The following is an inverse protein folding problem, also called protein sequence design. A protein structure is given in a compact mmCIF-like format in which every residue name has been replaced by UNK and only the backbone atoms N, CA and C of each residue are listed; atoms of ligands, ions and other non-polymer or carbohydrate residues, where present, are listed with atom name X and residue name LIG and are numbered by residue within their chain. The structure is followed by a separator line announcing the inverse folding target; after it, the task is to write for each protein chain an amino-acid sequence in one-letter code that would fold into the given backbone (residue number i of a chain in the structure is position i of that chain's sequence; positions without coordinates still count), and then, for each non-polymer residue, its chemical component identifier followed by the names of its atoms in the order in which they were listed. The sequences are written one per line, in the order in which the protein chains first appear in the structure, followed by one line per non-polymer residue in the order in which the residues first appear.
data_IF_623669315035
#
_entry.id   IF_623669315035
#
_cell.length_a   1.000
_cell.length_b   1.000
_cell.length_c   1.000
_cell.angle_alpha   90.00
_cell.angle_beta   90.00
_cell.angle_gamma   90.00
#
_symmetry.space_group_name_H-M   'P 1'
#
loop_
_entity.id
_entity.type
_entity.pdbx_description
1 polymer ?
#
# COMPACT_ATOMS: atom_id res chain seq x y z
N UNK A 1 -10.89 -11.88 26.83
CA UNK A 1 -11.31 -11.34 25.44
C UNK A 1 -9.66 -10.55 24.97
N UNK A 2 -9.42 -10.90 24.39
CA UNK A 2 -8.15 -10.44 23.54
C UNK A 2 -9.19 -9.74 22.07
N UNK A 3 -8.33 -8.58 21.94
CA UNK A 3 -8.78 -7.40 20.77
C UNK A 3 -7.48 -7.46 19.50
N UNK A 4 -7.37 -7.69 18.43
CA UNK A 4 -6.48 -8.09 17.47
C UNK A 4 -6.63 -6.89 16.48
N UNK A 5 -5.64 -6.09 15.86
CA UNK A 5 -5.85 -5.24 15.30
C UNK A 5 -4.64 -5.59 14.05
N UNK A 6 -5.50 -6.06 12.63
CA UNK A 6 -4.78 -6.86 11.86
C UNK A 6 -4.75 -5.69 10.64
N UNK A 7 -3.69 -4.99 10.23
CA UNK A 7 -4.10 -4.12 9.25
C UNK A 7 -2.74 -3.95 8.29
N UNK A 8 -2.60 -3.83 6.94
CA UNK A 8 -1.51 -3.33 5.89
C UNK A 8 -0.51 -2.08 7.05
N UNK A 9 0.40 -2.40 6.45
CA UNK A 9 1.40 -1.04 7.38
C UNK A 9 2.22 -0.37 6.28
N UNK A 10 0.91 0.63 5.60
CA UNK A 10 0.90 1.18 4.32
C UNK A 10 0.00 1.78 5.34
N UNK A 11 -0.46 3.69 4.21
CA UNK A 11 -1.25 4.76 4.75
C UNK A 11 -2.57 4.24 4.99
N UNK A 12 -3.00 3.52 4.27
CA UNK A 12 -4.58 3.25 4.25
C UNK A 12 -4.99 2.20 5.08
N UNK A 13 -4.06 1.56 5.47
CA UNK A 13 -4.18 0.77 6.31
C UNK A 13 -3.74 1.24 7.98
N UNK A 14 -2.57 2.00 7.63
CA UNK A 14 -2.83 2.88 9.63
C UNK A 14 -4.21 3.47 9.57
N UNK A 15 -4.22 4.18 8.86
CA UNK A 15 -5.42 5.45 8.96
C UNK A 15 -6.64 5.35 9.13
N UNK A 16 -7.36 3.82 8.25
CA UNK A 16 -8.24 2.85 8.45
C UNK A 16 -8.37 2.12 10.13
N UNK A 17 -7.14 2.08 10.72
CA UNK A 17 -6.63 1.57 12.14
C UNK A 17 -7.07 3.13 12.90
N UNK A 18 -6.34 4.21 12.81
CA UNK A 18 -6.39 5.40 13.62
C UNK A 18 -7.57 5.60 13.88
N UNK A 19 -8.44 5.72 12.95
CA UNK A 19 -10.19 6.29 12.71
C UNK A 19 -10.71 5.58 13.62
N UNK A 20 -10.97 4.35 13.59
CA UNK A 20 -11.75 2.96 14.58
C UNK A 20 -11.18 3.05 16.08
N UNK A 21 -9.97 3.57 16.02
CA UNK A 21 -9.25 3.84 17.34
C UNK A 21 -9.55 5.34 18.36
N UNK A 22 -9.57 5.86 17.25
CA UNK A 22 -10.44 7.41 17.89
C UNK A 22 -11.83 7.16 18.14
N UNK A 23 -12.30 6.29 17.35
CA UNK A 23 -14.05 6.28 17.81
C UNK A 23 -13.81 5.11 18.99
N UNK A 24 -13.45 4.39 19.15
CA UNK A 24 -13.44 3.03 19.91
C UNK A 24 -12.13 2.70 20.40
N UNK A 25 -11.49 3.29 21.34
CA UNK A 25 -10.55 3.20 21.91
C UNK A 25 -10.32 1.74 22.42
N UNK A 26 -9.60 0.92 21.96
CA UNK A 26 -9.02 -0.53 22.88
C UNK A 26 -7.29 -0.64 23.22
N UNK A 27 -7.12 -1.38 23.95
CA UNK A 27 -5.98 -2.38 23.94
C UNK A 27 -6.09 -3.46 23.59
N UNK A 28 -5.27 -3.54 21.99
CA UNK A 28 -4.84 -4.68 21.25
C UNK A 28 -3.50 -5.02 21.02
N UNK A 29 -3.67 -6.27 20.04
CA UNK A 29 -2.00 -6.66 19.53
C UNK A 29 -2.30 -6.32 18.27
N UNK A 30 -1.15 -5.29 17.90
CA UNK A 30 -0.97 -5.27 16.38
C UNK A 30 -0.48 -6.13 15.62
N UNK A 31 -1.01 -6.56 14.67
CA UNK A 31 -0.37 -7.62 13.54
C UNK A 31 -0.46 -6.69 12.45
N UNK A 32 0.66 -6.61 11.81
CA UNK A 32 0.86 -5.90 11.03
C UNK A 32 2.61 -6.35 9.99
N UNK A 33 2.75 -5.97 9.09
CA UNK A 33 4.14 -6.06 8.28
C UNK A 33 4.38 -4.54 7.08
N UNK A 34 4.95 -5.17 6.58
CA UNK A 34 5.49 -4.50 5.21
C UNK A 34 4.20 -4.78 3.74
N UNK A 35 4.16 -3.42 3.37
CA UNK A 35 3.20 -3.32 2.39
C UNK A 35 2.45 -4.66 1.17
N UNK A 36 3.40 -5.26 1.01
CA UNK A 36 3.35 -6.60 0.51
C UNK A 36 2.53 -7.88 1.31
N UNK A 37 3.36 -7.74 2.64
CA UNK A 37 2.91 -8.63 3.70
C UNK A 37 1.41 -8.20 4.19
N UNK A 38 0.46 -9.23 3.42
CA UNK A 38 -1.00 -9.20 2.67
C UNK A 38 -1.62 -10.43 3.46
N UNK A 39 -0.87 -11.53 3.48
CA UNK A 39 -1.74 -12.60 5.02
C UNK A 39 -0.99 -12.94 6.05
N UNK A 40 -1.94 -11.98 6.70
CA UNK A 40 -1.62 -11.53 7.90
C UNK A 40 -2.35 -11.74 8.81
N UNK A 41 -3.75 -12.54 8.83
CA UNK A 41 -4.63 -13.34 9.29
C UNK A 41 -4.18 -14.47 10.19
N UNK A 42 -2.95 -15.23 8.90
CA UNK A 42 -1.85 -16.45 9.06
C UNK A 42 -1.49 -16.31 11.18
N UNK A 43 -0.99 -14.76 11.03
CA UNK A 43 -0.67 -14.75 12.87
C UNK A 43 -1.74 -14.17 13.71
N UNK A 44 -2.79 -14.69 13.60
CA UNK A 44 -3.76 -14.42 14.93
C UNK A 44 -3.84 -15.53 15.59
N UNK A 45 -3.97 -15.71 16.37
CA UNK A 45 -4.30 -16.76 17.19
C UNK A 45 -5.41 -16.82 17.85
N UNK A 46 -6.10 -15.59 17.62
CA UNK A 46 -7.70 -15.75 18.25
C UNK A 46 -8.65 -16.81 18.43
N UNK A 47 -9.70 -17.19 19.32
CA UNK A 47 -10.57 -17.81 19.44
C UNK A 47 -11.63 -17.19 20.21
N UNK A 48 -12.68 -18.21 21.08
CA UNK A 48 -14.09 -18.18 21.75
C UNK A 48 -14.21 -16.42 22.03
N UNK A 49 -14.69 -15.52 21.85
CA UNK A 49 -15.22 -14.44 22.45
C UNK A 49 -14.08 -13.35 21.93
N UNK A 50 -12.56 -13.69 21.26
CA UNK A 50 -11.80 -12.76 20.53
C UNK A 50 -12.52 -11.99 19.69
N UNK A 51 -12.04 -10.53 19.76
CA UNK A 51 -12.38 -9.58 18.54
C UNK A 51 -11.00 -9.71 17.49
N UNK A 52 -11.24 -9.61 16.37
CA UNK A 52 -10.16 -9.19 15.53
C UNK A 52 -10.66 -8.21 14.71
N UNK A 53 -9.82 -7.04 14.05
CA UNK A 53 -10.45 -6.09 13.25
C UNK A 53 -9.16 -6.05 11.89
N UNK A 54 -9.77 -6.77 10.94
CA UNK A 54 -8.71 -6.78 9.62
C UNK A 54 -9.10 -5.26 8.55
N UNK A 55 -7.97 -4.68 8.08
CA UNK A 55 -7.81 -3.42 7.44
C UNK A 55 -6.79 -3.67 6.26
N UNK A 56 -7.30 -3.91 4.91
CA UNK A 56 -6.38 -2.97 3.88
C UNK A 56 -5.88 -4.23 3.47
N UNK A 57 -6.01 -5.57 3.93
CA UNK A 57 -5.71 -6.83 3.56
C UNK A 57 -6.67 -7.60 2.56
N UNK A 58 -6.12 -8.00 1.54
CA UNK A 58 -7.18 -8.99 0.74
C UNK A 58 -7.44 -10.13 1.74
N UNK A 59 -9.08 -10.07 1.70
CA UNK A 59 -9.96 -11.43 1.69
C UNK A 59 -9.32 -12.58 1.12
N UNK A 60 -9.44 -12.38 0.17
CA UNK A 60 -8.81 -13.79 -0.57
C UNK A 60 -7.71 -14.09 -0.63
N UNK A 61 -6.82 -13.80 -0.16
CA UNK A 61 -5.28 -13.96 0.09
C UNK A 61 -5.32 -14.70 1.87
N UNK A 62 -6.47 -14.02 2.77
CA UNK A 62 -6.45 -14.39 3.96
C UNK A 62 -7.66 -15.28 4.38
N UNK A 63 -8.34 -15.80 3.38
CA UNK A 63 -9.36 -16.38 3.38
C UNK A 63 -9.55 -17.90 4.53
N UNK A 64 -8.46 -18.86 4.41
CA UNK A 64 -8.33 -19.66 5.27
C UNK A 64 -8.02 -19.27 6.54
N UNK A 65 -7.76 -18.82 6.73
CA UNK A 65 -7.01 -18.05 8.29
C UNK A 65 -8.17 -17.52 8.72
N UNK A 66 -9.25 -16.54 7.57
CA UNK A 66 -10.33 -16.07 8.56
C UNK A 66 -11.27 -17.20 8.99
N UNK A 67 -11.50 -18.21 7.98
CA UNK A 67 -12.05 -19.48 8.12
C UNK A 67 -11.74 -19.68 9.58
N UNK A 68 -10.39 -20.31 9.49
CA UNK A 68 -10.31 -21.05 10.73
C UNK A 68 -10.60 -20.19 12.25
N UNK A 69 -10.29 -18.95 12.24
CA UNK A 69 -10.61 -17.58 13.10
C UNK A 69 -12.20 -17.86 13.27
N UNK A 70 -13.18 -18.05 12.52
CA UNK A 70 -14.28 -17.98 12.52
C UNK A 70 -15.10 -19.27 13.20
N UNK A 71 -14.17 -19.84 12.57
CA UNK A 71 -14.80 -21.95 13.13
C UNK A 71 -14.51 -21.87 14.56
N UNK A 72 -12.83 -21.13 15.21
CA UNK A 72 -12.67 -21.25 16.43
C UNK A 72 -13.64 -19.90 17.79
N UNK A 73 -14.55 -19.41 16.72
CA UNK A 73 -15.79 -18.40 17.35
C UNK A 73 -14.84 -17.25 17.77
N UNK A 74 -14.21 -16.97 17.22
CA UNK A 74 -13.79 -15.30 16.89
C UNK A 74 -14.70 -14.65 16.20
N UNK A 75 -14.93 -13.23 16.96
CA UNK A 75 -15.64 -12.26 15.59
C UNK A 75 -14.87 -11.67 14.86
N UNK A 76 -15.28 -11.40 13.87
CA UNK A 76 -14.13 -10.72 12.74
C UNK A 76 -14.81 -10.10 12.03
N UNK A 77 -14.28 -8.31 12.23
CA UNK A 77 -14.34 -7.46 11.20
C UNK A 77 -13.75 -6.86 10.26
N UNK A 78 -13.76 -6.85 9.16
CA UNK A 78 -13.00 -6.56 8.08
C UNK A 78 -13.58 -5.71 7.06
N UNK A 79 -12.64 -4.69 7.11
CA UNK A 79 -12.53 -3.75 5.91
C UNK A 79 -11.27 -3.46 4.50
N UNK A 80 -12.24 -3.95 3.55
CA UNK A 80 -11.08 -4.22 2.39
C UNK A 80 -11.82 -3.31 1.78
N UNK A 81 -10.94 -2.88 0.32
CA UNK A 81 -11.27 -2.62 -1.22
C UNK A 81 -10.36 -3.45 -1.66
N UNK A 82 -10.05 -4.26 -1.76
CA UNK A 82 -9.04 -5.33 -2.79
C UNK A 82 -10.34 -5.85 -2.99
N UNK A 83 -9.53 -7.27 -3.97
CA UNK A 83 -10.39 -8.03 -4.79
C UNK A 83 -11.15 -9.37 -3.53
N UNK A 84 -12.22 -9.72 -2.73
CA UNK A 84 -12.75 -10.32 -2.16
C UNK A 84 -12.63 -11.82 -2.33
N UNK A 85 -12.98 -12.26 -4.11
CA UNK A 85 -13.23 -13.06 -4.15
C UNK A 85 -14.92 -13.97 -3.35
N UNK A 86 -14.65 -15.06 -2.88
CA UNK A 86 -16.20 -15.05 -2.77
C UNK A 86 -16.39 -14.95 -0.73
N UNK A 87 -16.96 -14.14 -0.77
CA UNK A 87 -17.25 -13.38 0.94
C UNK A 87 -17.97 -14.48 1.53
N UNK A 88 -17.10 -15.28 2.77
CA UNK A 88 -18.02 -16.44 3.83
C UNK A 88 -19.52 -15.49 4.38
N UNK A 89 -20.60 -16.50 4.21
CA UNK A 89 -21.42 -16.30 5.08
C UNK A 89 -21.19 -16.66 7.01
N UNK A 90 -21.25 -16.02 7.53
CA UNK A 90 -20.32 -16.45 9.12
C UNK A 90 -21.29 -15.38 10.07
N UNK A 91 -22.11 -15.50 11.29
CA UNK A 91 -22.47 -14.91 11.68
C UNK A 91 -21.26 -13.94 12.63
N UNK A 92 -20.01 -14.52 12.32
CA UNK A 92 -19.35 -13.97 13.86
C UNK A 92 -18.28 -13.04 12.40
N UNK A 93 -18.71 -12.42 11.40
CA UNK A 93 -18.17 -12.14 9.97
C UNK A 93 -19.10 -10.90 10.00
N UNK A 94 -18.64 -9.65 10.34
CA UNK A 94 -18.70 -8.33 9.58
C UNK A 94 -18.08 -7.36 8.72
N UNK A 95 -18.40 -7.71 7.49
CA UNK A 95 -17.57 -7.47 6.30
C UNK A 95 -18.07 -6.30 5.58
N UNK A 96 -17.31 -5.08 5.94
CA UNK A 96 -17.51 -4.09 4.79
C UNK A 96 -16.43 -4.09 3.75
N UNK A 97 -16.62 -3.99 2.92
CA UNK A 97 -15.77 -4.64 1.99
C UNK A 97 -16.22 -4.19 0.28
N UNK A 98 -15.63 -3.06 -0.28
CA UNK A 98 -15.98 -2.39 -1.83
C UNK A 98 -14.52 -2.06 -3.03
N UNK A 99 -15.13 -2.59 -3.69
CA UNK A 99 -14.18 -2.62 -4.65
C UNK A 99 -14.17 -1.36 -5.71
N UNK A 100 -14.56 -1.06 -4.93
CA UNK A 100 -14.53 0.78 -6.26
C UNK A 100 -13.31 1.32 -6.61
N UNK A 101 -13.32 1.69 -7.96
CA UNK A 101 -11.62 2.44 -8.34
C UNK A 101 -11.15 2.90 -7.36
N UNK A 102 -11.93 3.96 -6.60
CA UNK A 102 -11.38 4.95 -5.81
C UNK A 102 -11.57 5.32 -4.38
N UNK A 103 -12.05 4.62 -4.32
CA UNK A 103 -12.41 4.06 -2.35
C UNK A 103 -11.05 3.36 -1.98
N UNK A 104 -10.65 3.74 -1.68
CA UNK A 104 -9.45 3.19 -0.21
C UNK A 104 -10.32 2.65 1.02
N UNK A 105 -9.56 1.64 1.90
CA UNK A 105 -10.32 1.03 3.10
C UNK A 105 -10.26 2.24 4.16
N UNK A 106 -9.27 3.36 4.02
CA UNK A 106 -9.36 4.28 5.22
C UNK A 106 -10.78 5.50 4.69
N UNK A 107 -11.11 5.43 3.69
CA UNK A 107 -12.91 5.95 3.15
C UNK A 107 -14.00 5.02 3.31
N UNK A 108 -13.82 3.95 3.14
CA UNK A 108 -14.98 3.03 3.95
C UNK A 108 -14.86 2.93 5.55
N UNK A 109 -13.99 3.12 5.96
CA UNK A 109 -13.90 3.26 7.37
C UNK A 109 -14.76 4.63 7.86
N UNK A 110 -14.22 5.60 7.26
CA UNK A 110 -14.75 7.19 7.18
C UNK A 110 -16.32 7.14 7.40
N UNK A 111 -17.25 6.65 5.78
CA UNK A 111 -18.30 5.73 6.13
C UNK A 111 -18.90 5.23 7.00
N UNK A 112 -18.34 4.18 7.82
CA UNK A 112 -18.76 3.72 8.51
C UNK A 112 -19.09 4.92 9.85
N UNK A 113 -17.96 5.81 9.89
CA UNK A 113 -18.11 6.35 11.65
C UNK A 113 -18.82 7.74 10.56
N UNK A 114 -19.98 7.47 9.38
CA UNK A 114 -20.61 8.45 9.18
C UNK A 114 -19.31 9.90 9.38
N UNK A 115 -17.82 10.29 8.67
CA UNK A 115 -17.37 11.19 8.85
C UNK A 115 -16.55 11.66 9.94
N UNK A 116 -16.80 10.54 11.36
CA UNK A 116 -16.48 11.56 12.44
C UNK A 116 -14.91 11.68 12.79
N UNK A 117 -14.07 11.23 12.05
CA UNK A 117 -12.65 11.39 11.73
C UNK A 117 -11.82 11.57 10.53
N UNK A 118 -12.60 12.20 9.71
CA UNK A 118 -12.08 12.58 8.55
C UNK A 118 -10.76 13.04 8.22
N UNK A 119 -10.63 13.39 9.15
CA UNK A 119 -9.09 13.93 8.63
C UNK A 119 -7.93 12.79 8.64
N UNK A 120 -8.10 11.83 9.19
CA UNK A 120 -7.26 10.59 9.12
C UNK A 120 -7.47 10.32 7.91
N UNK A 121 -8.66 9.85 7.31
CA UNK A 121 -9.44 8.81 6.07
C UNK A 121 -8.95 10.11 4.91
N UNK A 122 -8.56 11.30 4.93
CA UNK A 122 -8.17 11.84 4.05
C UNK A 122 -6.82 11.67 3.49
N UNK A 123 -5.97 11.17 4.55
CA UNK A 123 -4.50 10.92 4.71
C UNK A 123 -4.25 9.38 3.87
N UNK A 124 -5.06 8.18 3.81
CA UNK A 124 -4.98 7.15 3.38
C UNK A 124 -5.04 7.03 1.66
N UNK A 125 -5.72 7.32 1.08
CA UNK A 125 -6.25 8.09 -0.15
C UNK A 125 -5.06 8.43 -0.86
N UNK A 126 -4.54 9.32 -0.34
CA UNK A 126 -3.12 10.23 -0.72
C UNK A 126 -1.55 9.13 -0.83
N UNK A 127 -1.62 8.22 -0.33
CA UNK A 127 -0.75 6.98 -0.25
C UNK A 127 -0.95 6.20 -1.40
N UNK A 128 -2.01 6.11 -1.96
CA UNK A 128 -2.58 5.02 -2.71
C UNK A 128 -2.49 5.64 -3.95
N UNK A 129 -2.27 6.99 -3.93
CA UNK A 129 -2.37 7.92 -5.42
C UNK A 129 -3.68 8.14 -5.70
N UNK A 130 -4.80 8.05 -4.90
CA UNK A 130 -6.33 8.34 -5.46
C UNK A 130 -6.45 10.01 -5.08
N UNK A 131 -5.76 10.99 -5.70
CA UNK A 131 -5.82 11.94 -5.02
C UNK A 131 -7.02 13.20 -5.02
N UNK A 132 -8.07 12.38 -6.24
CA UNK A 132 -8.79 13.13 -6.62
C UNK A 132 -10.35 12.50 -5.67
N UNK A 133 -10.12 11.36 -5.08
CA UNK A 133 -11.03 11.15 -3.47
C UNK A 133 -10.43 11.56 -2.19
N UNK A 134 -9.51 12.28 -2.25
CA UNK A 134 -9.04 12.36 -0.94
C UNK A 134 -9.10 13.75 -0.82
N UNK A 135 -9.43 14.54 -1.81
CA UNK A 135 -9.64 16.07 -2.56
C UNK A 135 -11.12 15.89 -2.05
N UNK A 136 -11.88 15.28 -2.81
CA UNK A 136 -13.71 15.19 -2.66
C UNK A 136 -13.55 14.77 -1.03
N UNK A 137 -13.28 14.02 -0.59
CA UNK A 137 -13.74 13.85 0.83
C UNK A 137 -12.50 14.95 2.18
N UNK A 138 -12.21 15.25 1.47
CA UNK A 138 -11.35 16.58 2.17
C UNK A 138 -12.65 17.80 2.17
N UNK A 139 -13.18 18.09 1.26
CA UNK A 139 -14.49 19.05 0.90
C UNK A 139 -14.91 19.67 2.31
N UNK A 140 -15.63 18.78 3.43
CA UNK A 140 -16.33 18.89 4.24
C UNK A 140 -15.22 19.77 5.66
N UNK A 141 -13.83 19.54 5.27
CA UNK A 141 -13.19 19.78 6.46
C UNK A 141 -12.59 21.61 6.14
N UNK A 142 -13.43 21.91 5.37
CA UNK A 142 -12.75 23.34 4.62
C UNK A 142 -11.24 23.51 5.07
N UNK A 143 -10.17 22.87 4.65
CA UNK A 143 -9.05 23.14 4.90
C UNK A 143 -8.64 24.05 4.03
N UNK A 144 -7.45 25.16 4.74
CA UNK A 144 -6.44 25.43 3.59
C UNK A 144 -5.70 24.28 2.80
N UNK A 145 -5.39 25.29 0.78
CA UNK A 145 -4.53 24.01 0.16
C UNK A 145 -2.84 23.80 0.65
N UNK A 146 -2.41 24.53 1.75
CA UNK A 146 -1.41 24.23 2.77
C UNK A 146 -1.31 23.05 3.54
N UNK A 147 -2.57 22.90 4.05
CA UNK A 147 -2.83 22.20 5.07
C UNK A 147 -3.11 20.50 4.47
N UNK A 148 -4.37 20.60 3.11
CA UNK A 148 -4.35 19.95 2.78
C UNK A 148 -3.04 19.14 2.00
N UNK A 149 -2.17 19.83 1.31
CA UNK A 149 -0.78 19.61 0.90
C UNK A 149 -0.49 18.58 1.88
N UNK A 150 0.14 19.05 3.23
CA UNK A 150 0.59 18.89 4.26
C UNK A 150 -0.11 17.64 4.92
N UNK A 151 -1.04 17.05 4.75
CA UNK A 151 -1.76 15.54 4.67
C UNK A 151 -2.05 15.11 3.47
N UNK A 152 -1.51 15.47 2.29
CA UNK A 152 -1.07 14.66 0.97
C UNK A 152 0.51 14.10 0.98
N UNK A 153 1.28 15.04 2.07
CA UNK A 153 2.66 14.51 1.98
C UNK A 153 2.84 13.25 2.91
N UNK A 154 1.74 13.64 4.20
CA UNK A 154 1.76 12.42 5.26
C UNK A 154 1.18 11.09 4.51
N UNK A 155 0.43 11.30 3.49
CA UNK A 155 0.23 9.92 2.70
C UNK A 155 1.17 9.18 2.11
N UNK A 156 1.64 10.26 1.61
CA UNK A 156 2.69 9.86 0.76
C UNK A 156 4.02 8.97 1.56
N UNK A 157 3.82 9.82 2.27
CA UNK A 157 5.62 9.03 3.65
C UNK A 157 5.16 8.27 4.44
N UNK A 158 4.14 7.77 4.49
CA UNK A 158 3.46 6.83 5.40
C UNK A 158 3.59 5.73 4.33
N UNK A 159 3.08 5.76 3.48
CA UNK A 159 2.99 5.21 1.75
C UNK A 159 4.37 4.05 1.38
N UNK A 160 5.09 5.16 1.63
CA UNK A 160 6.62 5.14 1.23
C UNK A 160 7.24 3.93 1.85
N UNK A 161 7.32 4.59 3.59
CA UNK A 161 7.43 4.07 4.34
C UNK A 161 7.52 2.05 4.35
N UNK A 162 6.20 1.96 3.63
CA UNK A 162 5.61 0.39 3.88
C UNK A 162 6.32 -0.59 2.84
N UNK A 163 6.68 0.36 1.63
CA UNK A 163 7.84 -0.01 0.39
C UNK A 163 9.06 -1.28 1.32
N UNK A 164 9.27 -2.15 1.87
CA UNK A 164 10.33 -2.75 1.92
C UNK A 164 10.02 -4.27 1.26
N UNK A 165 11.08 -5.08 1.57
CA UNK A 165 10.87 -6.30 1.49
C UNK A 165 10.50 -7.31 2.70
N UNK A 166 11.09 -6.52 3.78
CA UNK A 166 11.34 -6.74 4.46
C UNK A 166 10.71 -5.42 6.24
N UNK A 167 10.84 -5.90 7.28
CA UNK A 167 10.43 -4.46 8.52
C UNK A 167 11.82 -4.22 8.39
N UNK A 168 12.87 -4.60 8.70
CA UNK A 168 13.79 -4.00 8.83
C UNK A 168 14.45 -3.09 7.75
N UNK A 169 14.12 -2.55 6.71
CA UNK A 169 14.39 -2.06 5.33
C UNK A 169 13.42 -0.45 5.47
N UNK A 170 12.34 -0.48 6.27
CA UNK A 170 11.78 0.64 6.91
C UNK A 170 11.94 1.55 7.92
N UNK A 171 11.79 2.84 8.08
CA UNK A 171 12.20 4.22 9.05
C UNK A 171 11.49 3.44 10.16
N UNK A 172 10.50 2.70 10.13
CA UNK A 172 9.65 2.85 10.80
C UNK A 172 8.95 1.46 10.74
N UNK A 173 9.17 0.39 11.90
CA UNK A 173 7.76 -0.07 11.72
C UNK A 173 6.77 -0.17 11.86
N UNK A 174 5.67 -0.65 11.50
CA UNK A 174 4.22 -0.38 10.88
C UNK A 174 3.33 -0.03 12.06
N UNK A 175 4.11 -0.89 13.23
CA UNK A 175 3.56 -0.83 14.26
C UNK A 175 3.71 0.10 15.28
N UNK A 176 4.91 0.46 15.27
CA UNK A 176 5.80 1.02 15.87
C UNK A 176 5.31 2.82 15.30
N UNK A 177 4.88 2.88 13.96
CA UNK A 177 4.50 3.82 13.54
C UNK A 177 3.00 4.14 14.06
N UNK A 178 2.29 3.34 14.07
CA UNK A 178 0.94 3.33 14.27
C UNK A 178 0.69 4.22 15.86
N UNK A 179 1.99 3.25 16.71
CA UNK A 179 1.68 3.86 18.35
C UNK A 179 1.74 5.27 18.28
N UNK A 180 3.07 5.78 17.66
CA UNK A 180 3.21 7.24 17.19
C UNK A 180 2.44 8.20 17.15
N UNK A 181 1.82 7.79 15.60
CA UNK A 181 0.60 8.57 15.55
C UNK A 181 -0.73 8.57 16.31
N UNK A 182 -0.92 7.23 16.88
CA UNK A 182 -2.23 7.37 17.69
C UNK A 182 -2.71 8.22 19.14
N UNK A 183 -1.55 8.81 19.61
CA UNK A 183 -2.30 10.04 20.28
C UNK A 183 -2.48 11.28 19.68
N UNK A 184 -2.77 11.42 18.40
CA UNK A 184 -3.09 12.65 17.87
C UNK A 184 -4.67 12.15 17.32
N UNK A 185 -5.61 12.95 17.61
CA UNK A 185 -6.91 13.14 16.93
C UNK A 185 -6.84 13.62 15.83
N UNK A 186 -5.78 14.78 15.18
CA UNK A 186 -6.04 15.39 14.44
C UNK A 186 -4.42 15.24 13.54
N UNK A 187 -4.41 14.73 12.25
CA UNK A 187 -3.04 14.30 11.31
C UNK A 187 -2.48 15.72 11.54
N UNK A 188 -3.01 16.70 11.12
CA UNK A 188 -1.86 18.00 11.40
C UNK A 188 -0.87 18.01 12.70
N UNK A 189 -2.07 18.06 13.84
CA UNK A 189 -0.96 17.76 15.01
C UNK A 189 0.32 17.05 15.19
N UNK A 190 0.36 15.55 14.17
CA UNK A 190 1.07 14.72 14.40
C UNK A 190 2.68 15.63 13.75
N UNK A 191 1.65 15.87 12.55
CA UNK A 191 2.79 16.44 11.13
C UNK A 191 3.92 17.46 11.79
N UNK A 192 3.35 18.42 13.37
CA UNK A 192 3.71 19.30 13.68
C UNK A 192 4.48 19.14 15.06
N UNK A 193 3.77 18.24 15.60
CA UNK A 193 4.59 17.58 17.20
C UNK A 193 5.42 16.11 16.73
N UNK A 194 5.15 15.19 16.44
CA UNK A 194 6.10 14.16 16.44
C UNK A 194 7.24 14.38 15.36
N UNK A 195 8.57 14.38 16.27
CA UNK A 195 9.33 14.04 14.90
C UNK A 195 9.36 12.83 13.77
N UNK A 196 8.72 11.92 14.13
CA UNK A 196 8.75 10.60 12.79
C UNK A 196 8.39 11.67 11.68
N UNK A 197 7.41 12.51 11.57
CA UNK A 197 6.86 13.13 10.07
C UNK A 197 8.11 13.61 9.58
N UNK A 198 8.83 14.29 10.14
CA UNK A 198 9.93 14.76 10.12
C UNK A 198 11.26 13.87 9.03
N UNK A 199 11.34 13.02 10.43
CA UNK A 199 12.37 11.60 9.76
C UNK A 199 11.76 10.83 8.28
N UNK A 200 10.32 10.48 8.33
CA UNK A 200 10.01 10.19 6.98
C UNK A 200 10.00 10.96 5.99
N UNK A 201 9.92 12.48 6.02
CA UNK A 201 10.28 13.45 4.86
C UNK A 201 11.73 13.20 4.34
N UNK A 202 12.67 13.39 5.30
CA UNK A 202 13.59 12.95 4.75
C UNK A 202 14.57 11.97 4.49
N UNK A 203 13.77 10.95 4.75
CA UNK A 203 14.35 9.62 4.31
C UNK A 203 13.67 9.55 2.85
N UNK A 204 11.99 9.82 2.40
CA UNK A 204 11.57 10.18 1.38
C UNK A 204 12.52 10.58 0.53
N UNK A 205 12.95 12.14 0.75
CA UNK A 205 13.62 12.96 -0.17
C UNK A 205 14.98 12.39 -0.40
N UNK A 206 15.77 11.95 0.82
CA UNK A 206 16.76 11.31 0.03
C UNK A 206 17.04 10.21 -0.84
N UNK A 207 15.92 8.98 -0.36
CA UNK A 207 15.54 7.99 -1.14
C UNK A 207 15.29 8.33 -2.46
N UNK A 208 14.47 9.15 -2.98
CA UNK A 208 13.87 9.66 -4.30
C UNK A 208 14.76 10.42 -5.15
N UNK A 209 16.36 11.20 -4.23
CA UNK A 209 16.85 11.74 -5.25
C UNK A 209 18.15 10.80 -5.68
N UNK A 210 18.31 9.79 -4.31
CA UNK A 210 19.26 9.14 -5.32
C UNK A 210 18.59 7.60 -6.30
N UNK A 211 17.30 7.81 -6.57
CA UNK A 211 16.62 6.72 -7.24
C UNK A 211 16.43 7.85 -8.71
N UNK A 212 16.51 9.22 -8.70
CA UNK A 212 16.41 9.80 -10.11
C UNK A 212 17.53 9.96 -10.27
N UNK A 213 18.49 9.86 -9.81
CA UNK A 213 20.41 9.75 -10.35
C UNK A 213 20.50 8.23 -10.81
N UNK A 214 19.57 7.27 -10.66
CA UNK A 214 20.38 6.32 -11.72
C UNK A 214 19.72 6.55 -12.93
N UNK A 215 21.09 5.96 -13.96
CA UNK A 215 20.73 5.77 -15.29
C UNK A 215 20.05 4.78 -15.82
N UNK A 216 18.90 5.09 -16.69
CA UNK A 216 18.64 3.58 -17.02
C UNK A 216 18.72 3.09 -18.18
N UNK A 217 18.76 1.78 -17.70
CA UNK A 217 18.95 0.50 -18.63
C UNK A 217 18.80 0.91 -19.97
N UNK A 218 17.95 1.18 -20.09
CA UNK A 218 17.29 1.47 -21.41
C UNK A 218 16.80 2.49 -21.70
N UNK A 219 16.35 3.04 -22.32
CA UNK A 219 15.59 4.51 -22.64
C UNK A 219 14.99 4.57 -24.03
N UNK A 220 13.82 4.71 -24.53
CA UNK A 220 13.37 4.93 -25.99
C UNK A 220 12.52 5.98 -25.65
N UNK A 221 11.33 6.46 -26.73
CA UNK A 221 10.42 7.15 -26.31
C UNK A 221 9.38 5.97 -26.36
N UNK A 222 9.26 4.95 -25.80
CA UNK A 222 8.31 4.21 -25.44
C UNK A 222 8.39 2.90 -24.96
N UNK A 223 9.41 2.99 -24.09
CA UNK A 223 9.88 1.83 -23.28
C UNK A 223 11.03 2.84 -22.03
N UNK A 224 10.80 2.38 -20.66
CA UNK A 224 11.63 2.94 -19.92
C UNK A 224 12.04 2.02 -18.94
N UNK A 225 13.91 1.68 -18.55
CA UNK A 225 14.09 0.37 -17.80
C UNK A 225 14.76 0.91 -16.99
N UNK A 226 14.49 0.66 -15.65
CA UNK A 226 15.70 1.14 -14.39
C UNK A 226 15.44 -0.08 -13.38
N UNK A 227 17.24 -0.04 -12.98
CA UNK A 227 17.87 -1.02 -12.36
C UNK A 227 18.16 -0.28 -11.00
N UNK A 228 17.63 -0.57 -9.99
CA UNK A 228 17.66 -0.10 -8.45
C UNK A 228 18.47 -1.30 -7.59
N UNK A 229 19.74 -0.76 -6.85
CA UNK A 229 20.37 -1.74 -6.24
C UNK A 229 19.84 -2.52 -5.14
N UNK A 230 19.90 -3.28 -4.06
CA UNK A 230 19.88 -4.12 -3.28
C UNK A 230 19.86 -3.66 -2.03
N UNK A 231 19.16 -2.18 -2.14
CA UNK A 231 20.08 -1.14 -0.87
C UNK A 231 18.51 -1.55 -0.45
N UNK A 232 18.06 -0.99 1.09
CA UNK A 232 16.59 -0.60 1.86
C UNK A 232 16.30 0.64 0.75
N UNK A 233 17.06 1.30 0.72
CA UNK A 233 16.61 2.75 0.14
C UNK A 233 15.71 2.37 -1.55
N UNK A 234 16.51 1.14 -2.51
CA UNK A 234 15.79 1.18 -3.31
C UNK A 234 14.93 0.06 -3.70
N UNK A 235 14.64 -0.35 -2.47
CA UNK A 235 13.45 -0.84 -1.93
C UNK A 235 12.35 -0.36 -1.52
N UNK A 236 12.64 0.53 -0.56
CA UNK A 236 11.41 1.40 -0.24
C UNK A 236 11.30 2.30 -1.48
N UNK A 237 12.30 3.01 -2.34
CA UNK A 237 11.42 4.24 -3.15
C UNK A 237 11.06 3.38 -4.27
N UNK A 238 11.26 2.25 -4.40
CA UNK A 238 10.56 1.53 -5.99
C UNK A 238 9.92 1.71 -6.41
N UNK A 239 7.96 1.75 -5.56
CA UNK A 239 7.20 1.26 -5.82
C UNK A 239 6.62 3.30 -5.85
N UNK A 240 7.11 3.92 -5.47
CA UNK A 240 6.82 5.64 -5.82
C UNK A 240 7.93 5.96 -6.86
N UNK A 241 8.83 5.74 -6.67
CA UNK A 241 9.70 6.29 -8.30
C UNK A 241 9.49 5.65 -9.52
N UNK A 242 8.29 3.78 -9.64
CA UNK A 242 7.64 3.74 -10.49
C UNK A 242 6.37 4.69 -10.64
N UNK A 243 6.01 5.00 -9.84
CA UNK A 243 4.81 5.92 -10.33
C UNK A 243 5.08 7.64 -10.73
N UNK A 244 6.29 7.77 -10.12
CA UNK A 244 6.61 9.15 -10.82
C UNK A 244 7.58 9.39 -12.32
N UNK A 245 7.89 7.89 -12.56
CA UNK A 245 8.58 7.64 -13.74
C UNK A 245 7.65 7.56 -15.03
N UNK A 246 6.33 7.11 -14.29
CA UNK A 246 4.73 7.14 -15.21
C UNK A 246 3.94 8.42 -15.57
N UNK A 247 4.29 9.42 -14.51
CA UNK A 247 3.70 10.58 -14.33
C UNK A 247 4.48 11.86 -15.55
N UNK A 248 5.69 11.82 -15.19
CA UNK A 248 7.01 12.44 -16.16
C UNK A 248 7.04 12.00 -17.23
N UNK A 249 6.59 10.79 -17.97
CA UNK A 249 6.19 10.07 -19.41
C UNK A 249 5.02 9.37 -19.61
N UNK A 250 3.86 10.00 -19.84
CA UNK A 250 2.63 9.45 -19.51
C UNK A 250 2.10 8.63 -20.85
N UNK A 251 3.27 8.66 -21.72
CA UNK A 251 2.87 8.30 -22.62
C UNK A 251 4.01 6.92 -23.22
N UNK A 252 4.90 6.45 -21.84
CA UNK A 252 5.71 5.50 -21.73
C UNK A 252 5.26 4.64 -20.96
N UNK A 253 5.55 3.01 -21.44
CA UNK A 253 5.98 2.33 -20.54
C UNK A 253 7.01 2.20 -19.87
N UNK A 254 7.16 2.31 -18.45
CA UNK A 254 8.24 1.79 -17.52
C UNK A 254 8.47 0.14 -16.51
N UNK A 255 9.62 -0.07 -16.32
CA UNK A 255 9.41 -1.23 -16.07
C UNK A 255 10.90 -0.97 -15.00
N UNK A 256 10.61 -0.93 -13.38
CA UNK A 256 11.75 -0.28 -12.45
C UNK A 256 11.97 -2.15 -11.88
N UNK A 257 13.18 -2.23 -11.95
CA UNK A 257 13.79 -3.33 -11.13
C UNK A 257 14.27 -3.26 -9.91
N UNK A 258 14.54 -3.81 -8.85
CA UNK A 258 15.40 -3.89 -7.97
C UNK A 258 15.59 -5.12 -7.35
N UNK A 259 17.08 -5.04 -7.02
CA UNK A 259 17.42 -6.14 -6.80
C UNK A 259 17.50 -6.89 -5.58
N UNK A 260 17.44 -8.49 -5.35
CA UNK A 260 17.41 -8.53 -4.19
C UNK A 260 18.00 -8.96 -4.05
N UNK A 261 18.95 -9.30 -1.96
CA UNK A 261 20.02 -9.15 -1.54
C UNK A 261 20.24 -10.51 -1.87
N UNK A 262 19.59 -11.77 -2.13
CA UNK A 262 19.68 -13.15 -2.60
C UNK A 262 20.05 -13.85 -3.80
N UNK A 263 19.97 -12.37 -4.87
CA UNK A 263 19.77 -12.10 -6.67
C UNK A 263 18.68 -12.51 -6.63
N UNK A 264 18.54 -11.91 -7.88
CA UNK A 264 17.30 -11.72 -9.13
C UNK A 264 17.13 -10.41 -8.58
N UNK A 265 15.14 -10.42 -8.81
CA UNK A 265 14.66 -8.74 -8.94
C UNK A 265 13.00 -8.40 -8.63
N UNK A 266 13.06 -8.27 -7.94
CA UNK A 266 11.49 -7.47 -7.51
C UNK A 266 11.21 -6.01 -9.14
N UNK A 267 10.29 -6.59 -9.67
CA UNK A 267 10.01 -5.81 -10.59
C UNK A 267 8.61 -4.98 -10.32
N UNK A 268 8.47 -3.97 -10.50
CA UNK A 268 7.56 -3.02 -10.91
C UNK A 268 6.93 -2.58 -12.28
N UNK A 269 6.24 -2.74 -12.82
CA UNK A 269 6.00 -2.43 -14.41
C UNK A 269 4.58 -1.28 -14.31
N UNK A 270 4.79 -0.39 -14.97
CA UNK A 270 3.11 0.79 -15.47
C UNK A 270 3.78 0.68 -16.87
N UNK A 271 1.88 0.42 -17.46
CA UNK A 271 1.60 0.94 -18.49
C UNK A 271 1.20 2.06 -18.93
N UNK A 272 2.33 2.63 -19.91
CA UNK A 272 1.66 4.49 -20.33
C UNK A 272 0.37 4.64 -19.40
N UNK A 273 0.11 5.93 -19.32
CA UNK A 273 -0.74 6.23 -18.74
C UNK A 273 -2.07 6.62 -19.77
N UNK A 274 -1.15 7.04 -20.70
CA UNK A 274 -2.58 7.17 -21.70
C UNK A 274 -3.07 5.72 -22.52
N UNK A 275 -2.60 4.90 -22.06
CA UNK A 275 -3.11 3.50 -22.60
C UNK A 275 -3.01 2.46 -21.20
N UNK A 276 -3.59 2.11 -20.26
CA UNK A 276 -3.29 1.69 -18.91
C UNK A 276 -3.79 0.62 -19.28
N UNK A 277 -3.07 -0.86 -20.39
CA UNK A 277 -3.08 -2.17 -20.22
C UNK A 277 -2.07 -2.48 -20.74
N UNK A 278 -2.03 -3.69 -20.34
CA UNK A 278 -0.99 -4.78 -21.07
C UNK A 278 0.06 -5.17 -19.66
N UNK A 279 -0.09 -4.69 -19.10
CA UNK A 279 1.24 -5.10 -17.35
C UNK A 279 0.61 -6.01 -16.98
N UNK A 280 -0.33 -6.59 -16.37
CA UNK A 280 -0.89 -7.72 -16.44
C UNK A 280 -0.11 -8.61 -16.66
N UNK A 281 -0.76 -8.98 -18.12
CA UNK A 281 -0.55 -9.79 -19.31
C UNK A 281 1.28 -10.29 -19.41
N UNK A 282 2.11 -9.45 -19.56
CA UNK A 282 3.49 -9.75 -19.50
C UNK A 282 3.41 -10.18 -18.26
N UNK A 283 3.40 -9.31 -17.03
CA UNK A 283 3.85 -10.05 -15.72
C UNK A 283 3.35 -11.84 -15.31
N UNK A 284 2.29 -12.09 -15.99
CA UNK A 284 2.16 -13.45 -15.86
C UNK A 284 2.40 -13.93 -16.58
N UNK A 285 3.61 -14.19 -17.46
CA UNK A 285 4.18 -14.68 -18.45
C UNK A 285 5.11 -15.20 -17.04
N UNK A 286 5.60 -14.20 -16.15
CA UNK A 286 6.58 -15.21 -15.16
C UNK A 286 5.71 -15.03 -13.53
N UNK A 287 6.79 -16.43 -12.99
CA UNK A 287 5.66 -17.44 -11.86
C UNK A 287 5.79 -16.78 -10.69
N UNK A 288 5.78 -15.43 -10.70
CA UNK A 288 5.24 -14.66 -9.79
C UNK A 288 4.87 -13.45 -10.02
N UNK A 289 4.55 -13.32 -10.96
CA UNK A 289 3.93 -12.22 -11.63
C UNK A 289 2.81 -12.08 -11.43
N UNK A 290 2.01 -10.93 -11.40
CA UNK A 290 0.65 -10.27 -11.70
C UNK A 290 0.38 -9.09 -11.37
N UNK A 291 -1.21 -8.74 -11.13
CA UNK A 291 -1.32 -7.23 -11.22
C UNK A 291 -2.64 -6.84 -11.75
N UNK A 292 -2.86 -5.67 -11.98
CA UNK A 292 -3.64 -5.04 -12.52
C UNK A 292 -3.19 -4.31 -14.62
N UNK A 293 -4.41 -4.39 -14.90
CA UNK A 293 -3.81 -3.79 -16.97
C UNK A 293 -3.04 -2.56 -16.86
N UNK A 294 -3.28 -1.65 -16.29
CA UNK A 294 -2.24 -0.61 -15.59
C UNK A 294 -1.21 -0.52 -14.62
N UNK A 295 -1.13 -1.60 -13.98
CA UNK A 295 0.15 -1.57 -13.09
C UNK A 295 0.21 -3.08 -12.63
N UNK A 296 1.21 -3.69 -12.54
CA UNK A 296 1.47 -4.94 -12.52
C UNK A 296 3.13 -4.85 -11.85
N UNK A 297 3.66 -6.54 -11.14
CA UNK A 297 5.11 -6.50 -10.59
C UNK A 297 5.11 -8.29 -10.66
N UNK A 298 6.35 -8.67 -10.65
CA UNK A 298 6.89 -9.68 -10.07
C UNK A 298 7.61 -9.76 -9.37
N UNK A 299 6.98 -10.48 -8.07
CA UNK A 299 7.67 -10.48 -6.57
C UNK A 299 9.28 -11.26 -6.83
N UNK A 300 9.58 -12.48 -7.70
CA UNK A 300 10.87 -13.13 -7.63
C UNK A 300 10.94 -13.07 -9.53
N UNK A 301 11.98 -12.47 -9.79
CA UNK A 301 12.04 -12.65 -11.05
C UNK A 301 13.58 -12.94 -11.07
N UNK A 302 14.60 -14.57 -11.41
CA UNK A 302 15.40 -15.06 -11.42
C UNK A 302 16.31 -14.04 -12.03
N UNK A 303 17.24 -14.25 -12.01
CA UNK A 303 18.72 -13.16 -12.67
C UNK A 303 18.69 -13.61 -13.92
N UNK A 304 18.63 -15.14 -14.14
CA UNK A 304 18.46 -15.60 -15.36
C UNK A 304 17.77 -15.30 -16.51
N UNK A 305 16.01 -14.83 -16.09
CA UNK A 305 15.20 -14.17 -16.57
C UNK A 305 15.09 -13.26 -17.09
N UNK A 306 16.24 -12.44 -16.47
CA UNK A 306 16.17 -10.50 -17.23
C UNK A 306 16.56 -10.24 -18.31
N UNK A 307 17.34 -10.85 -19.20
CA UNK A 307 17.72 -10.88 -20.29
C UNK A 307 15.84 -11.15 -21.02
N UNK A 308 15.11 -12.12 -20.63
CA UNK A 308 13.54 -12.82 -21.61
C UNK A 308 12.71 -11.56 -21.02
N UNK A 309 12.91 -11.11 -19.56
CA UNK A 309 12.10 -10.21 -19.07
C UNK A 309 12.04 -8.80 -19.88
N UNK A 310 13.15 -8.46 -20.39
CA UNK A 310 13.56 -7.02 -21.32
C UNK A 310 13.28 -7.11 -22.42
N UNK A 311 12.93 -8.31 -22.99
CA UNK A 311 12.73 -8.76 -24.60
C UNK A 311 11.19 -8.46 -24.52
N UNK A 312 10.24 -9.42 -23.52
CA UNK A 312 9.01 -9.43 -23.46
C UNK A 312 8.69 -8.16 -22.82
N UNK A 313 8.72 -7.04 -22.30
CA UNK A 313 8.32 -5.94 -21.86
C UNK A 313 8.98 -5.02 -23.12
N UNK A 314 9.88 -5.01 -23.59
CA UNK A 314 9.95 -4.04 -25.30
C UNK A 314 8.54 -4.77 -26.07
N UNK A 315 8.37 -5.70 -26.15
CA UNK A 315 7.77 -6.35 -27.51
C UNK A 315 6.18 -5.98 -27.40
N UNK A 316 6.11 -5.70 -25.78
CA UNK A 316 4.65 -5.43 -25.61
C UNK A 316 4.22 -4.31 -26.43
N UNK A 317 3.04 -4.38 -27.39
CA UNK A 317 2.69 -3.15 -28.03
C UNK A 317 1.33 -2.21 -27.30
N UNK A 318 2.06 -1.16 -27.30
CA UNK A 318 1.17 -0.45 -26.30
C UNK A 318 0.65 0.36 -27.60
N UNK A 319 0.07 0.31 -28.90
CA UNK A 319 -0.01 0.98 -29.85
C UNK A 319 -1.70 1.00 -30.77
N UNK A 320 -2.05 0.01 -29.64
CA UNK A 320 -3.87 -0.12 -30.47
C UNK A 320 -4.62 0.75 -29.54
#
# INVERSE_FOLDING_TARGET
MACYDVFNGDADGLCALQQLRLADPRDSVLVTGVKRDIALLDRVAAGEGDEVVALDISLDKNRDALLGLLERGARVRYFDHHYPGEIPEHPGLDSHIETLPDKGTSLLVDDFLAGAQRAWAVVGPFGDNFDAAARRAAEPLALAEADLARLRDLGIYINYNGYGAEVSDLHFPPDELYRRLSPYADPLEFIASDPAFAALEAGYLDDMARARAVAAELLTDRHGIYILPAESWGRRAGGVFANELAQAAPERAHALLTRLPEGGFVVSVRAPIARPDGADALCRQFATGGGRKAAAGINDLPATDLERFIAAFVAVSYTH
#
